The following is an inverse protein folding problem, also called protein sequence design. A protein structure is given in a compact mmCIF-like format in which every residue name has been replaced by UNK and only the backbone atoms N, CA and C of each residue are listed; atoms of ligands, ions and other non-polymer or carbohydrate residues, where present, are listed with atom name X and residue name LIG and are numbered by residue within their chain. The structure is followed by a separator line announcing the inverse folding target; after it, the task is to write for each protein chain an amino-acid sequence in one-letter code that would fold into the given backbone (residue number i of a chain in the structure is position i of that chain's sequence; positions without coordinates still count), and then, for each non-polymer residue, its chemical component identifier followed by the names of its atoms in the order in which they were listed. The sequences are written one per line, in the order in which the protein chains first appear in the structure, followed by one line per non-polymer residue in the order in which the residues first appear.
data_IF_695690460384
#
_entry.id   IF_695690460384
#
_cell.length_a   1.000
_cell.length_b   1.000
_cell.length_c   1.000
_cell.angle_alpha   90.00
_cell.angle_beta   90.00
_cell.angle_gamma   90.00
#
_symmetry.space_group_name_H-M   'P 1'
#
loop_
_entity.id
_entity.type
_entity.pdbx_description
1 polymer ?
#
# COMPACT_ATOMS: atom_id res chain seq x y z
N UNK A 1 5.61 -20.38 11.39
CA UNK A 1 5.40 -21.20 9.66
C UNK A 1 6.53 -22.02 9.62
N UNK A 2 6.52 -23.02 9.88
CA UNK A 2 7.66 -23.87 9.31
C UNK A 2 7.56 -24.13 7.61
N UNK A 3 7.87 -23.82 7.22
CA UNK A 3 8.66 -24.09 5.41
C UNK A 3 10.08 -24.51 5.60
N UNK A 4 10.02 -25.55 5.58
CA UNK A 4 11.23 -26.53 5.83
C UNK A 4 12.73 -25.67 4.54
N UNK A 5 12.11 -25.64 3.65
CA UNK A 5 12.82 -24.10 2.58
C UNK A 5 13.15 -23.21 2.75
N UNK A 6 12.75 -22.98 4.18
CA UNK A 6 13.36 -20.86 4.42
C UNK A 6 13.41 -21.14 5.86
N UNK A 7 15.39 -20.53 5.92
CA UNK A 7 15.80 -20.75 7.15
C UNK A 7 15.88 -20.02 7.53
N UNK A 8 15.32 -18.59 7.10
CA UNK A 8 15.46 -17.18 7.56
C UNK A 8 14.91 -16.10 6.71
N UNK A 9 14.43 -15.44 7.76
CA UNK A 9 13.10 -14.33 7.34
C UNK A 9 13.30 -13.09 8.03
N UNK A 10 13.86 -11.90 7.31
CA UNK A 10 13.74 -10.48 7.02
C UNK A 10 12.54 -9.98 6.73
N UNK A 11 11.72 -9.15 7.59
CA UNK A 11 10.69 -8.23 7.07
C UNK A 11 11.19 -6.85 6.82
N UNK A 12 11.64 -6.37 5.47
CA UNK A 12 11.54 -5.03 4.99
C UNK A 12 10.61 -4.03 4.46
N UNK A 13 10.54 -2.93 5.36
CA UNK A 13 9.91 -2.01 5.36
C UNK A 13 10.53 -0.89 4.51
N UNK A 14 9.66 -0.77 3.39
CA UNK A 14 10.28 0.12 2.57
C UNK A 14 8.24 0.44 1.58
N UNK A 15 7.92 1.34 2.31
CA UNK A 15 6.86 2.10 1.63
C UNK A 15 6.55 3.75 1.66
N UNK A 16 7.36 4.06 0.67
CA UNK A 16 7.21 5.47 0.23
C UNK A 16 5.96 5.79 0.10
N UNK A 17 5.25 5.27 -0.62
CA UNK A 17 3.52 5.65 -1.20
C UNK A 17 2.51 5.85 0.43
N UNK A 18 2.92 5.50 1.43
CA UNK A 18 1.40 5.40 2.58
C UNK A 18 1.73 7.12 2.81
N UNK A 19 0.54 7.56 2.80
CA UNK A 19 0.29 8.66 3.37
C UNK A 19 -0.97 9.02 4.05
N UNK A 20 -1.58 10.29 4.76
CA UNK A 20 -0.05 10.82 5.21
C UNK A 20 1.08 9.95 6.32
N UNK A 21 1.84 10.61 6.88
CA UNK A 21 3.21 10.34 7.37
C UNK A 21 2.79 9.41 8.90
N UNK A 22 1.52 9.98 9.62
CA UNK A 22 0.74 9.19 10.47
C UNK A 22 0.44 7.77 10.00
N UNK A 23 -0.07 7.40 9.55
CA UNK A 23 -0.24 6.52 8.45
C UNK A 23 0.51 5.28 8.20
N UNK A 24 1.76 5.98 7.99
CA UNK A 24 3.09 4.89 7.07
C UNK A 24 3.45 4.88 8.68
N UNK A 25 3.47 5.30 10.05
CA UNK A 25 4.36 5.82 11.11
C UNK A 25 3.61 4.73 11.92
N UNK A 26 2.02 4.42 12.12
CA UNK A 26 1.34 3.24 12.52
C UNK A 26 1.82 1.91 11.93
N UNK A 27 1.70 1.78 10.45
CA UNK A 27 1.94 0.59 10.00
C UNK A 27 3.14 0.12 9.89
N UNK A 28 3.83 0.87 10.36
CA UNK A 28 4.88 0.90 10.89
C UNK A 28 5.68 0.03 11.98
N UNK A 29 4.86 0.47 12.22
CA UNK A 29 5.19 0.17 14.01
C UNK A 29 4.37 -0.60 14.84
N UNK A 30 2.88 -1.57 13.77
CA UNK A 30 2.32 -2.45 13.68
C UNK A 30 3.27 -4.27 13.42
N UNK A 31 3.59 -3.43 12.13
CA UNK A 31 5.21 -4.64 11.45
C UNK A 31 6.20 -4.73 12.63
N UNK A 32 6.66 -3.82 12.64
CA UNK A 32 7.86 -3.73 13.74
C UNK A 32 7.64 -4.45 15.16
N UNK A 33 6.52 -4.23 15.82
CA UNK A 33 6.35 -4.77 17.07
C UNK A 33 5.43 -6.59 16.58
N UNK A 34 5.06 -7.00 16.01
CA UNK A 34 4.98 -7.92 15.32
C UNK A 34 5.84 -8.96 15.28
N UNK A 35 6.76 -8.15 14.26
CA UNK A 35 8.24 -8.97 14.49
C UNK A 35 8.78 -8.96 15.18
N UNK A 36 8.88 -8.26 15.95
CA UNK A 36 10.00 -8.23 17.44
C UNK A 36 8.95 -9.80 18.20
N UNK A 37 7.47 -9.44 18.22
CA UNK A 37 6.71 -10.96 18.93
C UNK A 37 7.52 -12.34 18.58
N UNK A 38 7.47 -12.01 16.70
CA UNK A 38 8.08 -13.41 16.06
C UNK A 38 9.35 -13.87 16.10
N UNK A 39 10.44 -12.86 16.81
CA UNK A 39 11.80 -12.84 16.30
C UNK A 39 12.34 -12.99 15.21
N UNK A 40 11.90 -12.30 14.50
CA UNK A 40 12.04 -12.24 12.93
C UNK A 40 12.53 -10.87 13.02
N UNK A 41 13.34 -10.50 11.76
CA UNK A 41 14.31 -9.50 11.93
C UNK A 41 13.76 -8.09 10.58
N UNK A 42 13.71 -6.85 11.67
CA UNK A 42 13.09 -6.18 10.85
C UNK A 42 13.62 -5.10 10.41
N UNK A 43 14.24 -4.69 9.04
CA UNK A 43 14.17 -3.53 8.46
C UNK A 43 13.76 -1.81 8.58
N UNK A 44 14.04 -1.32 8.77
CA UNK A 44 13.04 0.27 8.60
C UNK A 44 13.62 0.45 7.29
N UNK A 45 13.06 1.10 6.67
CA UNK A 45 13.76 1.69 5.51
C UNK A 45 13.17 3.32 5.58
N UNK A 46 13.82 3.96 4.61
CA UNK A 46 13.58 5.34 4.41
C UNK A 46 12.28 5.81 3.95
N UNK A 47 11.55 6.73 4.56
CA UNK A 47 10.58 7.29 4.24
C UNK A 47 10.85 8.20 3.02
N UNK A 48 11.05 7.54 1.67
CA UNK A 48 11.23 8.40 0.35
C UNK A 48 9.97 8.48 -0.25
N UNK A 49 9.24 9.50 0.19
CA UNK A 49 7.70 9.93 -0.11
C UNK A 49 8.06 10.73 -1.64
N UNK A 50 9.40 11.72 -1.59
CA UNK A 50 9.40 12.44 -3.00
C UNK A 50 9.85 11.80 -3.87
N UNK A 51 11.03 10.28 -3.81
CA UNK A 51 11.14 9.90 -4.94
C UNK A 51 9.77 8.94 -5.42
N UNK A 52 8.96 8.65 -4.82
CA UNK A 52 7.77 8.44 -4.89
C UNK A 52 6.73 9.01 -5.85
N UNK A 53 6.78 10.34 -5.25
CA UNK A 53 5.94 11.44 -6.08
C UNK A 53 6.36 11.63 -7.28
N UNK A 54 7.45 11.91 -7.36
CA UNK A 54 8.37 11.75 -7.97
C UNK A 54 8.39 11.03 -9.74
N UNK A 55 8.47 10.16 -9.04
CA UNK A 55 8.27 8.77 -10.60
C UNK A 55 6.66 8.57 -10.99
N UNK A 56 5.54 8.98 -9.87
CA UNK A 56 4.31 8.87 -10.26
C UNK A 56 3.71 10.20 -11.11
N UNK A 57 4.62 10.91 -11.21
CA UNK A 57 4.28 12.34 -11.76
C UNK A 57 3.55 12.36 -12.84
N UNK A 58 2.34 13.11 -13.17
CA UNK A 58 1.73 12.98 -14.56
C UNK A 58 0.22 11.33 -14.12
N UNK A 59 0.74 10.81 -13.24
CA UNK A 59 -0.24 9.56 -12.75
C UNK A 59 -1.26 9.72 -11.61
N UNK A 60 -1.87 11.34 -11.52
CA UNK A 60 -2.19 11.86 -10.64
C UNK A 60 -3.84 10.91 -10.66
N UNK A 61 -4.08 10.99 -11.75
CA UNK A 61 -5.52 10.59 -12.12
C UNK A 61 -5.57 8.88 -12.73
N UNK A 62 -4.60 8.31 -12.79
CA UNK A 62 -4.67 7.00 -13.40
C UNK A 62 -5.07 6.26 -11.85
N UNK A 63 -6.19 5.18 -12.86
CA UNK A 63 -7.13 4.14 -11.54
C UNK A 63 -6.14 3.20 -10.52
N UNK A 64 -6.84 2.85 -9.35
CA UNK A 64 -6.18 1.43 -9.26
C UNK A 64 -5.99 0.51 -9.97
N UNK A 65 -4.85 0.19 -9.69
CA UNK A 65 -4.03 -1.33 -10.65
C UNK A 65 -3.72 -0.56 -11.92
N UNK A 66 -4.13 0.61 -12.36
CA UNK A 66 -3.35 1.40 -13.75
C UNK A 66 -1.97 1.29 -13.58
N UNK A 67 -1.43 2.31 -14.40
CA UNK A 67 0.10 2.42 -14.39
C UNK A 67 0.69 3.05 -13.11
N UNK A 68 -0.08 3.85 -12.45
CA UNK A 68 0.66 4.08 -10.95
C UNK A 68 1.04 3.22 -10.61
N UNK A 69 -0.05 2.43 -9.97
CA UNK A 69 0.30 0.72 -9.29
C UNK A 69 1.68 -0.13 -9.75
N UNK A 70 1.91 -0.05 -11.03
CA UNK A 70 3.22 -0.62 -11.72
C UNK A 70 4.38 0.11 -11.16
N UNK A 71 4.45 1.31 -11.48
CA UNK A 71 5.43 2.36 -11.06
C UNK A 71 5.52 2.15 -9.10
N UNK A 72 4.69 1.67 -8.31
CA UNK A 72 4.62 1.76 -6.97
C UNK A 72 5.23 0.27 -6.52
N UNK A 73 5.00 -0.79 -7.23
CA UNK A 73 5.20 -1.74 -7.15
C UNK A 73 6.68 -2.04 -7.35
N UNK A 74 7.13 -1.83 -8.66
CA UNK A 74 8.19 -1.57 -8.88
C UNK A 74 9.46 -1.18 -8.23
N UNK A 75 9.22 -0.35 -7.86
CA UNK A 75 9.67 0.98 -6.99
C UNK A 75 10.29 0.19 -6.01
N UNK A 76 8.93 -0.52 -4.89
CA UNK A 76 9.18 -1.24 -4.04
C UNK A 76 10.13 -2.38 -4.19
N UNK A 77 9.94 -3.01 -5.31
CA UNK A 77 10.37 -4.48 -5.39
C UNK A 77 11.56 -4.18 -5.78
N UNK A 78 12.63 -3.43 -6.36
CA UNK A 78 13.79 -2.76 -6.85
C UNK A 78 14.46 -2.60 -5.73
N UNK A 79 14.19 -1.67 -4.93
CA UNK A 79 14.69 -1.71 -3.38
C UNK A 79 14.83 -2.78 -2.66
N UNK A 80 13.88 -3.78 -2.64
CA UNK A 80 14.13 -5.06 -1.71
C UNK A 80 14.60 -5.96 -2.78
N UNK A 81 14.78 -5.88 -3.87
CA UNK A 81 15.60 -6.67 -4.57
C UNK A 81 17.12 -6.70 -4.09
N UNK A 82 17.83 -5.19 -3.90
CA UNK A 82 19.24 -4.66 -4.44
C UNK A 82 19.53 -4.54 -2.79
N UNK A 83 18.34 -4.81 -1.83
CA UNK A 83 18.93 -5.07 -0.37
C UNK A 83 19.00 -6.69 -0.41
N UNK A 84 18.26 -7.49 -0.95
CA UNK A 84 18.41 -8.69 -0.54
C UNK A 84 19.82 -9.34 -1.54
N UNK A 85 20.18 -8.55 -2.43
CA UNK A 85 21.81 -9.03 -2.95
C UNK A 85 22.39 -8.46 -2.59
N UNK A 86 22.42 -7.26 -1.94
CA UNK A 86 23.63 -6.84 -1.14
C UNK A 86 23.90 -7.77 0.29
N UNK A 87 22.70 -8.27 0.83
CA UNK A 87 22.98 -8.98 2.16
C UNK A 87 22.91 -10.48 1.89
N UNK A 88 22.93 -10.99 0.94
CA UNK A 88 22.97 -12.84 0.41
C UNK A 88 21.79 -13.29 0.79
N UNK A 89 20.46 -12.42 0.59
CA UNK A 89 19.24 -13.89 0.41
C UNK A 89 19.37 -13.88 -0.89
N UNK A 90 18.49 -15.27 -1.00
CA UNK A 90 18.58 -15.51 -2.62
C UNK A 90 17.18 -15.74 -2.74
N UNK A 91 16.08 -15.03 -2.13
CA UNK A 91 14.87 -14.74 -2.56
C UNK A 91 13.98 -13.57 -2.04
N UNK A 92 12.85 -12.76 -2.62
CA UNK A 92 11.98 -11.82 -2.27
C UNK A 92 10.78 -12.33 -1.92
N UNK A 93 9.97 -11.56 -1.46
CA UNK A 93 8.37 -12.28 -1.59
C UNK A 93 7.69 -10.72 -1.07
N UNK A 94 6.63 -10.72 -1.02
CA UNK A 94 6.00 -9.77 -1.30
C UNK A 94 4.74 -10.31 -0.59
N UNK A 95 3.87 -8.97 0.91
CA UNK A 95 2.51 -9.41 1.15
C UNK A 95 1.55 -8.57 0.52
N UNK A 96 1.99 -7.79 -0.37
CA UNK A 96 0.56 -7.03 -1.45
C UNK A 96 0.10 -7.85 -1.93
N UNK A 97 0.51 -9.15 -2.47
CA UNK A 97 -0.31 -10.26 -3.37
C UNK A 97 -1.07 -10.75 -2.25
N UNK A 98 -1.14 -10.82 -1.20
CA UNK A 98 -2.44 -10.98 -0.08
C UNK A 98 -3.78 -10.27 -0.28
N UNK A 99 -3.93 -9.05 -0.59
CA UNK A 99 -4.78 -8.42 -0.59
C UNK A 99 -5.45 -8.60 -1.94
N UNK A 100 -7.29 -9.03 -1.77
CA UNK A 100 -8.06 -8.73 -2.84
C UNK A 100 -8.18 -7.71 -3.85
N UNK A 101 -7.63 -6.72 -3.08
CA UNK A 101 -7.86 -5.40 -3.75
C UNK A 101 -6.89 -4.86 -4.66
N UNK A 102 -5.44 -6.13 -4.70
CA UNK A 102 -4.44 -6.28 -5.87
C UNK A 102 -4.70 -7.04 -6.96
N UNK A 103 -4.02 -6.58 -8.25
CA UNK A 103 -3.90 -7.90 -9.07
C UNK A 103 -2.52 -8.20 -8.86
N UNK A 104 -2.53 -9.14 -8.93
CA UNK A 104 -2.23 -10.70 -8.53
C UNK A 104 -0.74 -10.85 -9.06
N UNK A 105 -1.47 -10.64 -10.26
CA UNK A 105 -0.38 -10.76 -11.66
C UNK A 105 0.55 -9.18 -12.03
N UNK A 106 0.31 -8.41 -11.80
CA UNK A 106 0.64 -6.85 -11.65
C UNK A 106 1.79 -6.98 -10.81
N UNK A 107 1.48 -7.23 -9.14
CA UNK A 107 2.38 -7.39 -8.21
C UNK A 107 3.79 -8.78 -8.79
N UNK A 108 2.93 -9.84 -8.86
CA UNK A 108 4.54 -10.87 -9.55
C UNK A 108 5.06 -10.23 -10.47
N UNK A 109 4.47 -9.80 -11.87
CA UNK A 109 5.80 -8.87 -12.61
C UNK A 109 6.57 -8.14 -12.48
N UNK A 110 6.48 -7.31 -11.14
CA UNK A 110 7.01 -6.19 -10.23
C UNK A 110 8.35 -7.27 -9.55
N UNK A 111 8.06 -7.94 -8.87
CA UNK A 111 8.65 -8.79 -8.35
C UNK A 111 9.74 -9.85 -9.13
N UNK A 112 9.12 -10.50 -10.64
CA UNK A 112 10.10 -10.83 -11.08
C UNK A 112 11.30 -9.96 -11.89
N UNK A 113 10.62 -9.06 -12.60
CA UNK A 113 11.56 -7.78 -12.82
C UNK A 113 12.49 -7.71 -12.05
N UNK A 114 12.07 -7.43 -11.09
CA UNK A 114 12.91 -6.41 -9.76
C UNK A 114 13.83 -7.86 -9.66
N UNK A 115 13.49 -8.83 -9.27
CA UNK A 115 14.40 -10.24 -9.03
C UNK A 115 15.60 -10.48 -10.46
N UNK A 116 15.06 -10.68 -11.34
CA UNK A 116 15.80 -10.86 -12.96
C UNK A 116 16.92 -9.83 -13.00
N UNK A 117 16.98 -8.70 -12.16
CA UNK A 117 18.43 -7.91 -12.20
C UNK A 117 19.38 -8.51 -11.56
N UNK A 118 19.18 -9.86 -10.80
CA UNK A 118 20.26 -10.40 -10.08
C UNK A 118 20.41 -11.69 -10.67
N UNK A 119 21.65 -12.21 -10.81
CA UNK A 119 21.40 -13.78 -11.18
C UNK A 119 21.43 -14.35 -9.70
N UNK A 120 21.68 -14.33 -8.63
CA UNK A 120 21.23 -14.65 -7.17
C UNK A 120 20.04 -14.63 -6.30
N UNK A 121 19.24 -13.82 -7.11
CA UNK A 121 17.90 -13.60 -6.50
C UNK A 121 16.61 -14.65 -7.37
N UNK A 122 15.67 -14.51 -6.51
CA UNK A 122 14.25 -15.14 -7.10
C UNK A 122 13.15 -14.50 -6.20
N UNK A 123 12.12 -14.53 -7.20
CA UNK A 123 11.19 -13.79 -6.88
C UNK A 123 9.96 -15.27 -6.38
N UNK A 124 9.84 -15.03 -5.11
CA UNK A 124 8.92 -16.36 -4.70
C UNK A 124 7.35 -15.87 -4.81
N UNK A 125 6.55 -15.89 -5.82
CA UNK A 125 5.36 -15.85 -6.27
C UNK A 125 4.20 -16.37 -5.16
N UNK A 126 4.23 -17.12 -4.23
CA UNK A 126 3.88 -17.39 -3.43
C UNK A 126 1.89 -17.60 -3.57
N UNK A 127 1.43 -18.11 -3.87
CA UNK A 127 -0.60 -17.93 -3.64
C UNK A 127 -1.03 -17.68 -2.05
N UNK A 128 -0.83 -16.72 -2.16
CA UNK A 128 -1.61 -15.96 -0.88
C UNK A 128 -3.10 -16.25 -0.86
N UNK A 129 -3.75 -16.27 -2.06
CA UNK A 129 -5.26 -16.29 -1.65
C UNK A 129 -5.79 -17.25 -1.73
N UNK A 130 -5.50 -18.32 -1.33
CA UNK A 130 -6.04 -19.61 -0.70
C UNK A 130 -6.94 -19.84 -0.09
N UNK A 131 -8.05 -20.33 0.51
CA UNK A 131 -8.96 -20.01 1.34
C UNK A 131 -8.45 -20.24 2.62
N UNK A 132 -7.27 -21.44 2.62
CA UNK A 132 -6.58 -21.65 3.96
C UNK A 132 -5.56 -20.35 4.45
N UNK A 133 -5.32 -19.70 2.98
CA UNK A 133 -4.37 -18.77 3.60
C UNK A 133 -5.20 -17.36 3.70
N UNK A 134 -6.60 -17.15 3.25
CA UNK A 134 -7.52 -16.09 3.42
C UNK A 134 -7.99 -16.50 5.31
N UNK A 135 -8.21 -17.44 5.36
CA UNK A 135 -8.70 -17.88 7.21
C UNK A 135 -7.13 -17.48 8.00
N UNK A 136 -6.24 -18.01 8.07
CA UNK A 136 -5.52 -18.16 8.78
C UNK A 136 -5.05 -16.69 9.12
N UNK A 137 -4.98 -15.79 7.97
CA UNK A 137 -4.89 -14.01 7.51
C UNK A 137 -5.73 -13.91 8.81
N UNK A 138 -6.86 -13.61 8.91
CA UNK A 138 -8.53 -13.36 9.35
C UNK A 138 -7.88 -13.70 10.31
N UNK A 139 -7.44 -15.14 11.11
CA UNK A 139 -7.76 -15.43 12.31
C UNK A 139 -6.13 -14.57 12.86
N UNK A 140 -5.33 -14.40 12.06
CA UNK A 140 -4.19 -13.78 12.85
C UNK A 140 -4.66 -12.32 12.97
N UNK A 141 -5.01 -11.22 11.92
CA UNK A 141 -5.55 -10.35 12.23
C UNK A 141 -6.39 -10.16 13.74
N UNK A 142 -7.46 -10.75 13.77
CA UNK A 142 -8.14 -10.78 14.81
C UNK A 142 -7.34 -11.05 15.99
N UNK A 143 -6.93 -11.78 16.25
CA UNK A 143 -5.86 -12.58 17.49
C UNK A 143 -4.84 -11.48 17.67
N UNK A 144 -4.41 -10.88 16.80
CA UNK A 144 -3.84 -9.83 16.74
C UNK A 144 -3.74 -8.30 17.50
N UNK A 145 -4.90 -8.00 16.78
CA UNK A 145 -5.74 -6.85 16.81
C UNK A 145 -5.37 -5.71 16.19
N UNK A 146 -4.89 -6.32 14.56
CA UNK A 146 -3.85 -5.47 14.14
C UNK A 146 -5.00 -4.39 13.21
N UNK A 147 -4.00 -3.29 13.36
CA UNK A 147 -4.73 -1.87 12.27
C UNK A 147 -5.31 -2.34 11.60
N UNK A 148 -7.10 -1.87 11.04
CA UNK A 148 -7.21 -2.30 10.31
C UNK A 148 -6.90 -1.02 9.06
N UNK A 149 -6.38 -0.82 7.78
CA UNK A 149 -6.03 0.15 7.56
C UNK A 149 -7.70 0.42 5.90
N UNK A 150 -8.44 1.68 6.23
CA UNK A 150 -8.78 1.50 5.36
C UNK A 150 -8.84 1.74 3.62
N UNK A 151 -7.75 1.81 3.59
CA UNK A 151 -7.29 2.53 1.98
C UNK A 151 -6.13 1.78 1.34
N UNK A 152 -5.74 1.86 0.45
CA UNK A 152 -4.22 1.41 0.07
C UNK A 152 -3.03 1.75 0.43
N UNK A 153 -2.71 3.06 1.17
CA UNK A 153 -2.06 3.65 1.93
C UNK A 153 -1.30 5.02 0.91
N UNK A 154 -1.55 5.11 -0.51
CA UNK A 154 -1.35 6.18 -1.43
C UNK A 154 -2.27 7.56 -1.18
N UNK A 155 -1.69 8.47 -1.49
CA UNK A 155 -2.37 10.04 -1.04
C UNK A 155 -3.62 10.20 -2.07
N UNK A 156 -3.10 9.06 -3.25
CA UNK A 156 -4.32 9.06 -5.01
C UNK A 156 -5.67 8.25 -4.05
N UNK A 157 -5.20 7.11 -3.69
CA UNK A 157 -6.20 6.18 -3.18
C UNK A 157 -6.88 6.65 -1.96
N UNK A 158 -6.53 7.22 -0.90
CA UNK A 158 -7.16 8.09 0.17
C UNK A 158 -7.82 9.30 -0.33
N UNK A 159 -7.48 9.97 -1.22
CA UNK A 159 -8.51 11.13 -1.90
C UNK A 159 -9.80 10.83 -2.48
N UNK A 160 -9.27 9.44 -3.60
CA UNK A 160 -10.31 8.53 -4.09
C UNK A 160 -11.64 7.97 -3.47
N UNK A 161 -10.70 7.54 -2.32
CA UNK A 161 -11.58 6.62 -1.38
C UNK A 161 -12.70 7.33 -0.49
N UNK A 162 -12.16 8.89 -0.29
CA UNK A 162 -12.83 10.05 0.80
C UNK A 162 -13.29 10.80 -0.10
N UNK A 163 -13.95 10.78 -1.59
CA UNK A 163 -14.36 11.55 -2.79
C UNK A 163 -15.91 10.62 -2.69
N UNK A 164 -15.06 9.31 -2.85
CA UNK A 164 -16.84 7.99 -3.08
C UNK A 164 -17.02 8.24 -1.59
N UNK A 165 -16.87 8.29 -0.52
CA UNK A 165 -17.60 8.39 0.87
C UNK A 165 -18.39 9.37 0.68
N UNK A 166 -17.81 10.85 0.64
CA UNK A 166 -18.40 12.23 0.05
C UNK A 166 -20.21 12.24 -0.27
N UNK A 167 -19.54 11.24 -1.41
CA UNK A 167 -20.87 11.09 -2.98
C UNK A 167 -21.98 9.98 -2.01
N UNK A 168 -21.62 9.39 -1.12
CA UNK A 168 -22.44 8.44 -0.13
C UNK A 168 -22.64 8.68 1.26
N UNK A 169 -22.47 9.72 1.18
CA UNK A 169 -22.81 10.66 2.63
C UNK A 169 -22.62 9.94 4.33
N UNK A 170 -20.63 9.28 3.50
CA UNK A 170 -19.90 8.12 4.60
C UNK A 170 -18.73 9.34 5.21
N UNK A 171 -18.33 9.50 6.56
CA UNK A 171 -17.75 10.36 7.31
C UNK A 171 -16.08 9.63 6.58
N UNK A 172 -15.56 11.28 6.23
CA UNK A 172 -13.93 10.88 5.84
C UNK A 172 -13.00 9.47 6.59
N UNK A 173 -12.34 9.13 5.97
CA UNK A 173 -11.41 7.80 6.66
C UNK A 173 -10.51 8.98 7.27
N UNK A 174 -10.27 8.40 9.18
CA UNK A 174 -9.83 8.75 9.94
C UNK A 174 -8.33 8.01 10.14
N UNK A 175 -7.20 8.74 10.20
CA UNK A 175 -6.49 8.04 9.93
C UNK A 175 -6.30 7.28 11.70
N UNK A 176 -5.47 6.42 11.81
CA UNK A 176 -5.69 5.88 12.86
C UNK A 176 -7.05 5.37 13.67
N UNK A 177 -8.11 5.65 13.04
CA UNK A 177 -9.13 5.86 13.45
C UNK A 177 -10.00 4.41 13.99
N UNK A 178 -11.00 4.58 14.99
CA UNK A 178 -11.47 2.93 15.39
C UNK A 178 -12.30 2.31 15.20
N UNK A 179 -11.98 1.99 13.49
CA UNK A 179 -12.88 1.30 12.81
C UNK A 179 -12.28 -0.11 13.20
N UNK A 180 -11.77 -0.93 14.55
CA UNK A 180 -11.12 -1.83 14.98
C UNK A 180 -11.11 -1.72 16.59
N UNK A 181 -12.16 -0.78 17.56
CA UNK A 181 -12.01 -0.41 18.49
C UNK A 181 -10.64 -0.61 19.45
N UNK A 182 -9.71 0.22 18.01
CA UNK A 182 -8.52 0.39 18.92
C UNK A 182 -7.65 2.11 18.84
N UNK A 183 -8.96 2.73 19.03
CA UNK A 183 -8.37 4.11 18.88
C UNK A 183 -7.55 5.15 20.25
N UNK A 184 -7.94 4.37 21.11
CA UNK A 184 -6.76 4.85 22.43
C UNK A 184 -5.61 4.13 21.92
N UNK A 185 -4.89 3.21 20.97
CA UNK A 185 -3.88 2.97 20.81
C UNK A 185 -3.00 3.82 20.03
N UNK A 186 -3.16 4.69 19.24
CA UNK A 186 -2.46 5.46 18.03
C UNK A 186 -2.61 6.88 18.37
N UNK A 187 -3.81 7.39 19.16
CA UNK A 187 -4.23 8.46 19.46
C UNK A 187 -3.34 9.53 20.28
N UNK A 188 -2.61 8.62 21.32
CA UNK A 188 -1.59 9.06 22.36
C UNK A 188 -0.27 9.59 22.04
N UNK A 189 0.05 8.63 21.06
CA UNK A 189 1.73 8.43 20.64
C UNK A 189 1.94 10.16 20.16
N UNK A 190 3.17 11.01 20.79
CA UNK A 190 3.76 12.23 20.70
C UNK A 190 4.47 11.85 19.31
N UNK A 191 4.73 10.93 18.92
CA UNK A 191 5.73 10.46 17.61
C UNK A 191 5.00 10.95 16.20
N UNK A 192 3.53 11.32 16.58
CA UNK A 192 2.81 11.23 15.33
C UNK A 192 2.49 12.89 15.30
N UNK A 193 2.89 14.04 16.25
CA UNK A 193 3.13 14.88 15.45
C UNK A 193 4.14 15.88 14.82
N UNK A 194 5.23 15.18 14.44
CA UNK A 194 6.19 15.65 13.58
C UNK A 194 6.01 15.90 11.86
N UNK A 195 4.52 15.69 11.72
CA UNK A 195 4.14 15.59 10.36
C UNK A 195 3.68 17.07 9.82
N UNK A 196 4.26 18.30 9.86
CA UNK A 196 3.87 19.29 9.24
C UNK A 196 4.82 19.40 8.37
N UNK A 197 6.41 19.16 8.27
CA UNK A 197 7.48 19.04 7.00
C UNK A 197 6.50 18.45 5.63
N UNK A 198 5.83 17.24 5.96
CA UNK A 198 5.58 16.46 4.63
C UNK A 198 4.49 16.44 4.52
N UNK A 199 3.74 17.04 5.25
CA UNK A 199 2.29 17.79 4.36
C UNK A 199 2.30 18.72 3.40
N UNK A 200 3.26 19.52 3.69
CA UNK A 200 3.54 20.78 2.78
C UNK A 200 4.17 20.49 1.78
N UNK A 201 4.72 19.57 1.62
CA UNK A 201 5.48 18.83 0.11
C UNK A 201 4.75 18.16 -0.44
N UNK A 202 3.46 17.09 0.55
CA UNK A 202 2.35 16.49 -0.50
C UNK A 202 1.20 17.62 -0.84
N UNK A 203 0.88 19.11 -0.59
CA UNK A 203 0.26 20.22 -0.58
C UNK A 203 0.82 20.73 -2.02
N UNK A 204 2.32 20.76 -1.78
CA UNK A 204 2.86 21.46 -3.27
C UNK A 204 2.92 20.59 -4.40
N UNK A 205 3.21 19.52 -3.67
CA UNK A 205 2.41 18.40 -5.11
C UNK A 205 1.71 18.30 -5.75
N UNK A 206 0.51 18.75 -4.71
CA UNK A 206 -1.02 18.43 -5.43
C UNK A 206 -1.30 19.70 -6.15
N UNK A 207 -0.72 20.71 -5.78
CA UNK A 207 -1.26 22.69 -6.14
C UNK A 207 -0.28 22.50 -7.47
N UNK A 208 1.02 21.88 -7.65
CA UNK A 208 1.77 21.56 -8.84
C UNK A 208 0.92 20.90 -9.42
N UNK A 209 0.53 19.93 -9.09
CA UNK A 209 -0.01 19.03 -9.72
C UNK A 209 -1.84 19.54 -10.65
N UNK A 210 -2.44 19.96 -9.82
CA UNK A 210 -3.49 21.04 -10.33
C UNK A 210 -3.17 21.83 -11.15
N UNK A 211 -2.18 22.43 -10.96
CA UNK A 211 -2.20 23.85 -11.54
C UNK A 211 -1.28 23.37 -13.25
N UNK A 212 -0.73 21.99 -13.03
CA UNK A 212 -0.51 21.43 -14.46
C UNK A 212 -1.58 21.03 -15.14
N UNK A 213 -2.61 20.30 -14.35
CA UNK A 213 -3.27 19.97 -14.92
C UNK A 213 -4.79 20.98 -15.32
N UNK A 214 -4.68 22.03 -15.08
CA UNK A 214 -5.54 23.21 -15.62
C UNK A 214 -4.73 23.81 -16.81
N UNK A 215 -3.33 23.52 -16.62
CA UNK A 215 -2.57 24.03 -18.09
C UNK A 215 -2.92 23.14 -19.36
N UNK A 216 -2.99 22.02 -19.42
CA UNK A 216 -2.88 21.11 -20.00
C UNK A 216 -3.62 19.68 -20.22
N UNK A 217 -4.13 19.33 -19.54
CA UNK A 217 -4.98 18.24 -19.45
C UNK A 217 -6.32 18.73 -19.96
N UNK A 218 -6.86 17.69 -21.22
CA UNK A 218 -8.53 17.82 -21.63
C UNK A 218 -9.41 17.50 -20.53
N UNK A 219 -10.43 18.43 -20.37
CA UNK A 219 -11.34 18.25 -19.32
C UNK A 219 -12.21 16.97 -20.05
N UNK A 220 -11.75 16.05 -21.12
CA UNK A 220 -12.20 15.13 -21.53
C UNK A 220 -11.27 13.29 -21.45
N UNK A 221 -10.09 13.81 -20.74
CA UNK A 221 -9.18 12.85 -19.94
C UNK A 221 -9.60 12.48 -18.89
N UNK A 222 -9.95 13.93 -18.37
CA UNK A 222 -10.24 13.31 -16.74
C UNK A 222 -11.89 13.16 -16.48
N UNK A 223 -12.99 13.54 -17.87
CA UNK A 223 -14.04 13.02 -17.47
C UNK A 223 -14.19 11.49 -18.11
N UNK A 224 -13.14 10.94 -18.92
CA UNK A 224 -13.20 9.30 -19.45
C UNK A 224 -11.96 8.85 -18.55
N UNK A 225 -11.02 9.08 -17.54
CA UNK A 225 -10.60 8.73 -16.47
C UNK A 225 -11.80 8.36 -15.28
N UNK A 226 -12.41 9.09 -15.12
CA UNK A 226 -13.40 9.66 -13.79
C UNK A 226 -14.38 8.46 -14.04
N UNK A 227 -14.88 8.29 -15.62
CA UNK A 227 -16.22 7.40 -15.80
C UNK A 227 -15.42 5.95 -16.33
N UNK A 228 -14.38 5.76 -16.80
CA UNK A 228 -13.84 4.18 -16.51
C UNK A 228 -13.38 3.92 -15.09
N UNK A 229 -13.32 4.84 -14.24
CA UNK A 229 -13.32 4.66 -12.22
C UNK A 229 -14.38 4.50 -11.91
N UNK A 230 -15.57 4.91 -12.31
CA UNK A 230 -16.76 4.63 -12.37
C UNK A 230 -17.53 3.44 -12.70
N UNK A 231 -17.21 3.18 -13.87
CA UNK A 231 -17.79 1.66 -14.50
C UNK A 231 -17.31 0.47 -13.78
N UNK A 232 -15.73 0.50 -13.51
CA UNK A 232 -14.93 -0.62 -13.05
C UNK A 232 -15.88 -0.52 -11.29
N UNK A 233 -16.24 0.32 -10.72
CA UNK A 233 -16.51 0.21 -9.68
C UNK A 233 -17.97 -0.35 -9.25
N UNK A 234 -18.73 -0.04 -10.23
CA UNK A 234 -20.08 -0.55 -10.94
C UNK A 234 -20.29 -2.19 -10.91
N UNK A 235 -19.10 -2.50 -11.59
CA UNK A 235 -18.92 -3.71 -12.15
C UNK A 235 -18.46 -4.60 -10.93
N UNK A 236 -17.26 -3.92 -10.34
CA UNK A 236 -16.98 -4.56 -8.77
C UNK A 236 -17.93 -4.79 -7.55
N UNK A 237 -18.93 -3.44 -7.69
CA UNK A 237 -20.37 -4.12 -6.58
C UNK A 237 -21.56 -5.19 -7.43
N UNK A 238 -21.86 -5.45 -8.65
CA UNK A 238 -21.71 -6.60 -8.80
C UNK A 238 -21.64 -7.82 -9.00
N UNK A 239 -20.35 -7.97 -8.91
CA UNK A 239 -19.53 -9.11 -8.55
C UNK A 239 -19.96 -9.91 -7.32
N UNK A 240 -20.31 -9.07 -6.50
CA UNK A 240 -20.22 -8.87 -5.43
C UNK A 240 -19.03 -8.81 -4.29
N UNK A 241 -18.06 -8.65 -5.11
CA UNK A 241 -16.60 -7.99 -4.58
C UNK A 241 -16.71 -6.71 -3.37
N UNK A 242 -17.67 -6.02 -3.59
CA UNK A 242 -17.98 -5.14 -2.96
C UNK A 242 -18.89 -4.56 -1.71
N UNK A 243 -19.00 -6.30 -0.61
CA UNK A 243 -19.61 -6.16 0.58
C UNK A 243 -18.48 -5.68 1.37
N UNK A 244 -17.48 -4.76 1.00
CA UNK A 244 -16.56 -4.37 1.75
C UNK A 244 -16.51 -3.24 2.82
N UNK A 245 -17.69 -2.55 3.17
CA UNK A 245 -17.38 -1.27 4.60
C UNK A 245 -17.17 -2.12 5.92
N UNK A 246 -16.81 -3.29 5.72
CA UNK A 246 -17.25 -4.08 7.22
C UNK A 246 -16.20 -5.05 7.62
N UNK A 247 -15.53 -5.11 6.57
CA UNK A 247 -14.28 -6.25 6.71
C UNK A 247 -12.63 -6.19 6.46
N UNK A 248 -12.11 -5.01 7.05
CA UNK A 248 -10.51 -4.99 6.85
C UNK A 248 -10.30 -4.98 8.14
#
# INVERSE_FOLDING_TARGET
MANDAIDDVTVFFYNPNIHPRREYEIRKEENKCYCKKLGIRFIDCDYDVENWYARTKGMEFDPERGKRCTVCFDMRMERAALYAHEHGYQAIATTNATSRWKDVQQVNESGQRAASSYDDLCYWAYDWQTDEMTMRKYQISANERFYKQEYCGCSFSLRDSNDWRRANDIPKIQIGGDSAGLGERYFTDPLVDATEESQEVVDEFFAQANKLAKVGADKKQRKAALETYKERRKNEAHDGSFNGLNNW
#
